data_IF_534132240928
#
_entry.id   IF_534132240928
#
_cell.length_a   1.000
_cell.length_b   1.000
_cell.length_c   1.000
_cell.angle_alpha   90.00
_cell.angle_beta   90.00
_cell.angle_gamma   90.00
#
_symmetry.space_group_name_H-M   'P 1'
#
loop_
_entity.id
_entity.type
_entity.pdbx_description
1 polymer ?
#
# COMPACT_ATOMS: atom_id res chain seq x y z
N UNK A 1 17.86 -2.96 23.83
CA UNK A 1 18.49 -3.69 24.59
C UNK A 1 17.44 -4.74 25.98
N UNK A 2 17.56 -5.49 25.70
CA UNK A 2 16.67 -6.44 26.85
C UNK A 2 17.10 -7.09 27.92
N UNK A 3 17.30 -6.58 29.50
CA UNK A 3 17.98 -7.26 30.28
C UNK A 3 17.33 -8.21 31.33
N UNK A 4 17.49 -9.30 31.85
CA UNK A 4 16.36 -10.12 32.77
C UNK A 4 16.78 -9.78 34.37
N UNK A 5 15.46 -9.60 34.94
CA UNK A 5 15.50 -9.01 36.40
C UNK A 5 15.71 -10.50 37.12
N UNK A 6 16.75 -9.95 38.45
CA UNK A 6 17.50 -10.83 39.31
C UNK A 6 16.28 -11.16 39.95
N UNK A 7 16.76 -11.91 41.00
CA UNK A 7 15.50 -12.01 42.27
C UNK A 7 15.61 -11.03 43.32
N UNK A 8 16.79 -10.60 43.19
CA UNK A 8 16.77 -9.17 43.70
C UNK A 8 16.18 -7.80 44.06
N UNK A 9 15.77 -7.81 42.34
CA UNK A 9 15.11 -6.95 42.02
C UNK A 9 16.05 -5.80 41.07
N UNK A 10 17.20 -6.50 40.74
CA UNK A 10 18.37 -5.38 39.92
C UNK A 10 17.92 -6.58 38.47
N UNK A 11 18.96 -5.51 37.55
CA UNK A 11 18.84 -6.40 36.24
C UNK A 11 20.48 -6.47 36.14
N UNK A 12 20.08 -8.17 35.23
CA UNK A 12 21.59 -8.81 35.20
C UNK A 12 22.22 -7.36 33.97
N UNK A 13 23.52 -7.56 34.19
CA UNK A 13 24.20 -6.78 33.40
C UNK A 13 24.58 -7.34 32.11
N UNK A 14 24.02 -8.59 32.15
CA UNK A 14 24.81 -9.31 30.72
C UNK A 14 23.12 -9.20 29.65
N UNK A 15 22.78 -8.34 28.85
CA UNK A 15 22.44 -8.36 27.83
C UNK A 15 21.55 -9.98 27.49
N UNK A 16 20.08 -9.76 27.39
CA UNK A 16 19.11 -10.60 26.93
C UNK A 16 19.41 -11.21 25.58
N UNK A 17 20.53 -11.96 24.98
CA UNK A 17 20.29 -12.01 23.40
C UNK A 17 19.37 -12.51 22.36
N UNK A 18 18.05 -12.94 23.46
CA UNK A 18 16.96 -13.39 22.76
C UNK A 18 16.28 -12.17 22.61
N UNK A 19 15.93 -11.32 23.25
CA UNK A 19 14.96 -10.21 23.36
C UNK A 19 15.88 -9.08 22.58
N UNK A 20 17.09 -8.94 22.47
CA UNK A 20 17.62 -8.05 22.08
C UNK A 20 18.46 -8.08 20.60
N UNK A 21 18.20 -6.93 20.01
CA UNK A 21 18.79 -6.68 18.82
C UNK A 21 19.48 -5.29 18.78
N UNK A 22 21.00 -5.66 18.18
CA UNK A 22 21.41 -4.72 17.59
C UNK A 22 22.67 -4.69 15.97
N UNK A 23 21.77 -4.29 15.17
CA UNK A 23 21.97 -4.75 14.35
C UNK A 23 22.45 -3.17 13.09
N UNK A 24 23.12 -3.15 11.95
CA UNK A 24 23.25 -2.31 11.16
C UNK A 24 22.55 -2.43 10.04
N UNK A 25 21.47 -1.51 9.46
CA UNK A 25 20.67 -1.79 8.22
C UNK A 25 21.15 -0.44 7.15
N UNK A 26 21.72 -1.40 5.84
CA UNK A 26 21.47 -1.12 4.66
C UNK A 26 20.83 -1.24 3.46
N UNK A 27 20.17 -0.14 2.81
CA UNK A 27 19.47 -0.33 1.86
C UNK A 27 19.63 0.41 0.40
N UNK A 28 20.07 -0.51 -0.30
CA UNK A 28 20.35 -0.18 -1.49
C UNK A 28 19.45 0.27 -2.85
N UNK A 29 18.77 1.09 -3.52
CA UNK A 29 18.28 0.67 -4.08
C UNK A 29 18.11 1.08 -5.46
N UNK A 30 18.33 0.67 -6.62
CA UNK A 30 18.04 1.07 -8.33
C UNK A 30 17.04 1.33 -8.70
N UNK A 31 16.55 2.24 -9.51
CA UNK A 31 14.97 2.43 -10.82
C UNK A 31 15.83 2.95 -12.03
N UNK A 32 15.10 2.07 -12.53
CA UNK A 32 14.82 2.62 -13.97
C UNK A 32 13.57 2.95 -14.61
N UNK A 33 12.85 3.60 -15.06
CA UNK A 33 11.70 3.81 -16.35
C UNK A 33 11.67 4.38 -17.72
N UNK A 34 10.40 3.33 -18.13
CA UNK A 34 10.74 4.21 -19.47
C UNK A 34 8.94 4.52 -19.84
N UNK A 35 8.37 5.68 -20.83
CA UNK A 35 7.23 5.75 -21.41
C UNK A 35 6.74 6.14 -22.48
N UNK A 36 6.49 5.55 -23.37
CA UNK A 36 5.77 5.92 -24.56
C UNK A 36 4.52 6.87 -24.33
N UNK A 37 3.83 7.91 -25.45
CA UNK A 37 3.48 8.59 -24.90
C UNK A 37 3.10 9.01 -26.75
N UNK A 38 1.84 8.95 -26.82
CA UNK A 38 0.82 9.32 -28.16
C UNK A 38 -0.01 10.01 -27.60
N UNK A 39 -0.54 11.47 -29.06
CA UNK A 39 -1.07 11.98 -28.65
C UNK A 39 -1.82 12.32 -30.33
N UNK A 40 -2.89 12.04 -30.39
CA UNK A 40 -3.56 12.13 -31.77
C UNK A 40 -4.99 12.95 -31.45
N UNK A 41 -4.97 14.31 -31.79
CA UNK A 41 -5.99 14.89 -31.96
C UNK A 41 -6.77 15.34 -30.19
N UNK A 42 -7.46 14.49 -30.16
CA UNK A 42 -8.61 15.16 -28.68
C UNK A 42 -8.04 13.15 -27.51
N UNK A 43 -7.32 12.77 -28.15
CA UNK A 43 -6.58 11.38 -27.69
C UNK A 43 -5.14 11.38 -27.26
N UNK A 44 -4.96 11.33 -26.38
CA UNK A 44 -3.62 11.10 -25.25
C UNK A 44 -3.66 10.09 -24.76
N UNK A 45 -2.66 8.91 -24.66
CA UNK A 45 -2.32 7.53 -24.51
C UNK A 45 -0.73 7.78 -24.15
N UNK A 46 -0.53 7.11 -22.60
CA UNK A 46 0.63 6.65 -22.09
C UNK A 46 0.46 5.51 -21.61
N UNK A 47 1.51 5.13 -22.05
CA UNK A 47 2.03 3.15 -21.28
C UNK A 47 3.26 3.29 -20.82
N UNK A 48 3.47 2.92 -19.69
CA UNK A 48 4.99 2.89 -19.21
C UNK A 48 5.29 1.93 -18.37
N UNK A 49 6.53 1.38 -18.13
CA UNK A 49 7.20 0.61 -17.08
C UNK A 49 8.21 0.88 -16.50
N UNK A 50 8.18 0.78 -14.99
CA UNK A 50 9.05 0.86 -14.39
C UNK A 50 9.69 -0.56 -13.77
N UNK A 51 10.83 -0.45 -13.31
CA UNK A 51 11.57 -1.64 -12.61
C UNK A 51 12.50 -0.70 -11.31
N UNK A 52 12.77 -1.69 -10.61
CA UNK A 52 13.82 -1.49 -9.81
C UNK A 52 14.48 -2.57 -8.74
N UNK A 53 15.47 -2.52 -8.65
CA UNK A 53 15.83 -3.68 -7.37
C UNK A 53 16.66 -2.66 -5.98
N UNK A 54 16.05 -3.65 -4.94
CA UNK A 54 16.45 -3.14 -3.73
C UNK A 54 16.73 -4.19 -2.86
N UNK A 55 18.45 -3.73 -2.59
CA UNK A 55 19.54 -4.61 -1.91
C UNK A 55 18.98 -4.42 -0.32
N UNK A 56 18.97 -5.36 0.52
CA UNK A 56 18.80 -4.93 2.18
C UNK A 56 20.15 -5.88 2.56
N UNK A 57 20.87 -4.85 3.35
CA UNK A 57 21.71 -6.29 3.77
C UNK A 57 21.54 -5.66 6.01
N UNK A 58 21.29 -6.96 5.99
CA UNK A 58 21.43 -6.40 7.66
C UNK A 58 22.38 -7.06 8.32
N UNK A 59 23.42 -6.55 8.74
CA UNK A 59 24.33 -6.88 10.04
C UNK A 59 24.21 -7.08 11.36
N UNK A 60 23.97 -8.26 11.74
CA UNK A 60 23.90 -8.15 13.64
C UNK A 60 25.34 -8.15 14.19
N UNK A 61 25.41 -6.98 14.89
CA UNK A 61 26.64 -6.74 15.49
C UNK A 61 26.67 -7.68 16.71
N UNK A 62 25.99 -8.58 17.12
CA UNK A 62 26.03 -9.79 18.24
C UNK A 62 26.39 -11.16 17.48
N UNK A 63 26.04 -11.42 16.85
CA UNK A 63 26.38 -12.45 16.22
C UNK A 63 27.12 -12.75 15.12
N UNK A 64 27.75 -11.53 14.54
CA UNK A 64 28.63 -10.84 13.49
C UNK A 64 28.00 -11.79 12.53
N UNK A 65 26.62 -12.41 12.36
CA UNK A 65 25.67 -12.12 10.95
C UNK A 65 25.48 -11.55 10.00
N UNK A 66 25.57 -11.51 8.51
CA UNK A 66 25.63 -10.69 7.42
C UNK A 66 23.92 -11.42 6.88
N UNK A 67 22.88 -11.13 6.68
CA UNK A 67 21.39 -11.57 6.26
C UNK A 67 21.84 -10.64 4.94
N UNK A 68 21.45 -11.14 3.66
CA UNK A 68 21.24 -10.10 2.90
C UNK A 68 20.01 -10.68 1.95
N UNK A 69 18.89 -9.50 1.42
CA UNK A 69 17.96 -9.64 0.43
C UNK A 69 18.06 -8.80 -0.82
N UNK A 70 17.40 -9.50 -2.06
CA UNK A 70 17.08 -8.98 -2.70
C UNK A 70 15.64 -8.56 -3.86
N UNK A 71 14.96 -7.70 -3.61
CA UNK A 71 13.97 -7.57 -4.32
C UNK A 71 13.48 -6.61 -5.55
N UNK A 72 13.55 -7.65 -6.39
CA UNK A 72 12.62 -6.91 -7.45
C UNK A 72 11.02 -6.29 -7.52
N UNK A 73 11.35 -4.50 -8.29
CA UNK A 73 9.76 -4.39 -8.09
C UNK A 73 9.16 -3.84 -9.66
N UNK A 74 8.12 -4.09 -9.84
CA UNK A 74 8.00 -3.37 -10.94
C UNK A 74 6.45 -2.52 -10.94
N UNK A 75 6.78 -1.59 -12.05
CA UNK A 75 5.98 -0.31 -11.38
C UNK A 75 5.44 0.17 -13.25
N UNK A 76 3.72 -1.00 -13.51
CA UNK A 76 3.33 -0.50 -14.54
C UNK A 76 2.29 0.48 -14.38
N UNK A 77 2.54 1.43 -15.37
CA UNK A 77 1.51 2.83 -15.69
C UNK A 77 0.38 3.29 -17.12
N UNK A 78 -0.87 2.68 -17.25
CA UNK A 78 -1.38 3.00 -18.18
C UNK A 78 -1.93 4.19 -17.82
N UNK A 79 -2.25 5.74 -18.93
CA UNK A 79 -3.43 6.32 -18.91
C UNK A 79 -3.83 6.46 -20.52
N UNK A 80 -5.07 6.80 -20.18
CA UNK A 80 -6.21 6.98 -21.56
C UNK A 80 -6.65 8.49 -21.09
N UNK A 81 -6.21 9.32 -21.70
CA UNK A 81 -7.46 10.73 -21.97
C UNK A 81 -7.96 11.00 -23.07
N UNK A 82 -8.89 10.82 -23.15
CA UNK A 82 -10.52 11.80 -24.51
C UNK A 82 -10.92 12.96 -24.32
N UNK A 83 -10.68 13.78 -25.06
CA UNK A 83 -11.10 15.15 -24.58
C UNK A 83 -12.39 15.34 -25.92
N UNK A 84 -13.17 15.10 -25.57
CA UNK A 84 -14.79 15.34 -26.41
C UNK A 84 -14.75 17.09 -26.50
N UNK A 85 -15.93 17.06 -27.06
CA UNK A 85 -16.21 18.70 -27.27
C UNK A 85 -16.94 19.33 -26.45
N UNK A 86 -16.27 20.42 -26.15
CA UNK A 86 -17.35 21.28 -25.13
C UNK A 86 -16.76 21.11 -23.64
N UNK A 87 -15.66 20.50 -23.48
CA UNK A 87 -14.70 20.66 -22.29
C UNK A 87 -14.81 19.53 -21.55
N UNK A 88 -15.68 18.59 -22.17
CA UNK A 88 -16.08 16.52 -21.33
C UNK A 88 -14.60 16.23 -21.31
N UNK A 89 -14.12 15.81 -20.17
CA UNK A 89 -13.10 15.18 -20.61
C UNK A 89 -13.03 13.53 -19.88
N UNK A 90 -12.69 12.22 -20.31
CA UNK A 90 -12.71 10.87 -19.70
C UNK A 90 -11.11 10.76 -19.31
N UNK A 91 -10.92 10.22 -18.23
CA UNK A 91 -9.35 9.77 -17.87
C UNK A 91 -9.51 8.71 -17.46
N UNK A 92 -9.27 7.54 -18.00
CA UNK A 92 -8.50 6.24 -17.74
C UNK A 92 -7.05 6.07 -17.04
N UNK A 93 -7.03 5.68 -15.80
CA UNK A 93 -5.44 5.33 -15.65
C UNK A 93 -5.11 3.67 -14.76
N UNK A 94 -4.67 3.31 -15.04
CA UNK A 94 -3.95 2.08 -14.38
C UNK A 94 -2.69 2.35 -13.83
N UNK A 95 -1.94 2.48 -12.20
CA UNK A 95 -0.69 2.37 -11.59
C UNK A 95 -0.50 1.19 -11.16
N UNK A 96 0.33 -0.11 -11.39
CA UNK A 96 1.04 -1.35 -10.88
C UNK A 96 1.82 -0.44 -9.40
N UNK A 97 1.96 -1.23 -8.69
CA UNK A 97 3.41 -0.97 -7.40
C UNK A 97 3.81 -2.35 -7.00
N UNK A 98 4.59 -2.83 -6.85
CA UNK A 98 5.32 -3.36 -6.08
C UNK A 98 6.00 -2.69 -3.99
N UNK A 99 5.26 -3.48 -3.47
CA UNK A 99 5.61 -2.99 -1.97
C UNK A 99 6.77 -4.35 -1.21
N UNK A 100 7.22 -3.60 -0.47
CA UNK A 100 8.09 -4.95 0.01
C UNK A 100 7.67 -4.48 1.44
N UNK A 101 7.86 -5.99 1.93
CA UNK A 101 7.69 -6.40 3.03
C UNK A 101 9.04 -4.91 4.37
N UNK A 102 8.22 -4.69 5.37
CA UNK A 102 9.40 -3.91 6.24
C UNK A 102 10.28 -4.86 7.14
N UNK A 103 11.29 -4.20 7.65
CA UNK A 103 12.25 -5.12 8.49
C UNK A 103 11.60 -5.62 9.79
N UNK A 104 10.58 -5.34 10.37
CA UNK A 104 9.96 -5.25 11.48
C UNK A 104 9.10 -6.86 11.28
N UNK A 105 8.89 -6.61 9.70
CA UNK A 105 7.73 -7.65 9.31
C UNK A 105 8.83 -9.10 8.45
N UNK A 106 9.53 -9.11 8.14
CA UNK A 106 10.74 -10.25 8.15
C UNK A 106 11.43 -10.46 9.09
N UNK A 107 11.75 -9.75 10.54
CA UNK A 107 12.68 -10.06 11.29
C UNK A 107 12.19 -11.08 12.36
N UNK A 108 12.65 -12.67 12.84
CA UNK A 108 12.40 -13.79 13.12
C UNK A 108 12.21 -13.03 14.74
N UNK A 109 12.24 -11.78 15.17
CA UNK A 109 12.81 -11.40 16.59
C UNK A 109 11.51 -11.23 17.34
N UNK A 110 11.62 -12.25 18.67
CA UNK A 110 10.11 -12.09 19.78
C UNK A 110 10.31 -10.35 20.18
N UNK A 111 9.23 -9.27 19.58
CA UNK A 111 9.16 -8.49 20.40
C UNK A 111 8.61 -8.48 21.96
N UNK A 112 9.44 -7.95 22.62
CA UNK A 112 8.64 -8.56 24.15
C UNK A 112 8.53 -7.20 25.18
N UNK A 113 7.66 -6.21 24.50
CA UNK A 113 6.70 -5.32 24.56
C UNK A 113 5.21 -4.89 25.45
N UNK A 114 4.82 -6.62 25.43
CA UNK A 114 3.58 -7.22 26.02
C UNK A 114 4.03 -8.80 26.11
N UNK A 115 4.08 -8.96 27.03
CA UNK A 115 4.43 -10.65 27.44
C UNK A 115 3.01 -11.77 26.67
N UNK A 116 1.82 -10.99 26.89
CA UNK A 116 0.95 -11.33 26.74
C UNK A 116 0.06 -11.10 24.87
N UNK A 117 1.38 -10.29 23.95
CA UNK A 117 0.66 -10.56 22.55
C UNK A 117 2.10 -9.91 22.37
N UNK A 118 2.46 -11.03 21.74
CA UNK A 118 3.63 -11.07 21.26
C UNK A 118 3.84 -11.39 19.50
N UNK A 119 4.49 -10.55 18.64
CA UNK A 119 4.47 -10.15 17.25
C UNK A 119 6.02 -11.21 17.00
N UNK A 120 5.25 -11.75 15.67
CA UNK A 120 6.37 -12.27 15.12
C UNK A 120 6.67 -12.19 13.87
N UNK A 121 7.79 -11.64 13.33
CA UNK A 121 8.20 -12.12 11.66
C UNK A 121 8.37 -12.84 11.26
N UNK A 122 8.13 -12.88 10.26
CA UNK A 122 8.25 -13.92 9.29
C UNK A 122 9.28 -13.86 8.02
N UNK A 123 10.15 -14.26 7.78
CA UNK A 123 11.08 -14.53 6.74
C UNK A 123 10.88 -14.88 5.46
N UNK A 124 9.78 -15.35 5.55
CA UNK A 124 9.24 -15.75 3.85
C UNK A 124 8.19 -14.80 3.33
N UNK A 125 7.93 -13.79 3.68
CA UNK A 125 7.32 -12.77 3.44
C UNK A 125 7.59 -12.64 1.96
N UNK A 126 6.36 -12.91 0.72
CA UNK A 126 6.39 -12.35 -0.24
C UNK A 126 6.22 -10.57 -0.19
N UNK A 127 6.59 -9.80 -1.48
CA UNK A 127 6.47 -8.80 -1.81
C UNK A 127 5.10 -8.69 -2.00
N UNK A 128 3.93 -7.30 -1.53
CA UNK A 128 2.71 -7.32 -2.24
C UNK A 128 2.59 -6.31 -3.51
N UNK A 129 1.85 -6.44 -4.05
CA UNK A 129 1.88 -5.82 -5.00
C UNK A 129 0.28 -4.74 -5.50
N UNK A 130 -0.02 -3.44 -5.76
CA UNK A 130 -1.12 -3.36 -5.49
C UNK A 130 -1.24 -2.41 -6.77
N UNK A 131 -2.24 -2.89 -7.26
CA UNK A 131 -3.00 -2.91 -8.60
C UNK A 131 -4.15 -1.45 -8.24
N UNK A 132 -3.82 -0.22 -9.18
CA UNK A 132 -4.69 0.87 -8.99
C UNK A 132 -5.84 1.05 -10.15
N UNK A 133 -6.74 1.05 -10.49
CA UNK A 133 -7.61 1.47 -11.70
C UNK A 133 -8.68 2.57 -10.89
N UNK A 134 -8.52 3.84 -11.48
CA UNK A 134 -9.23 4.55 -11.79
C UNK A 134 -9.68 5.45 -13.32
N UNK A 135 -10.94 5.81 -13.09
CA UNK A 135 -12.06 6.00 -14.25
C UNK A 135 -12.24 7.13 -13.63
N UNK A 136 -11.97 8.39 -14.55
CA UNK A 136 -12.62 9.76 -14.32
C UNK A 136 -13.49 10.48 -15.30
N UNK A 137 -14.61 11.13 -15.23
CA UNK A 137 -15.71 11.77 -16.24
C UNK A 137 -15.42 13.43 -15.61
N UNK A 138 -15.52 14.32 -16.18
CA UNK A 138 -15.87 15.25 -16.07
C UNK A 138 -16.62 16.42 -17.61
N UNK A 139 -17.62 16.52 -17.17
CA UNK A 139 -17.63 17.82 -18.30
C UNK A 139 -18.92 18.61 -17.36
N UNK A 140 -18.10 20.25 -17.86
CA UNK A 140 -18.40 21.64 -17.46
C UNK A 140 -19.12 22.21 -19.07
N UNK A 141 -20.57 22.80 -18.88
CA UNK A 141 -20.78 23.72 -19.96
C UNK A 141 -21.14 25.11 -19.49
N UNK A 142 -19.97 25.75 -19.63
CA UNK A 142 -19.78 27.15 -19.32
C UNK A 142 -21.40 27.90 -19.25
N UNK A 143 -21.84 27.50 -20.95
CA UNK A 143 -23.21 28.20 -21.40
C UNK A 143 -24.20 28.25 -20.98
N UNK A 144 -24.25 26.94 -20.09
CA UNK A 144 -25.47 26.30 -19.28
C UNK A 144 -25.40 26.28 -17.82
N UNK A 145 -24.37 26.68 -17.40
CA UNK A 145 -23.86 26.02 -16.05
C UNK A 145 -24.08 25.21 -15.38
N UNK A 146 -23.93 23.70 -16.36
CA UNK A 146 -24.67 22.39 -16.08
C UNK A 146 -23.09 22.20 -15.93
N UNK A 147 -22.95 20.78 -15.13
CA UNK A 147 -21.58 20.41 -14.26
C UNK A 147 -22.12 18.49 -14.20
N UNK A 148 -21.53 17.96 -14.88
CA UNK A 148 -21.41 16.43 -14.29
C UNK A 148 -20.18 15.98 -14.51
N UNK A 149 -19.93 15.30 -13.24
CA UNK A 149 -18.95 14.74 -12.87
C UNK A 149 -19.13 12.80 -12.56
N UNK A 150 -18.59 11.99 -12.73
CA UNK A 150 -18.23 10.77 -12.12
C UNK A 150 -17.20 10.16 -11.69
N UNK A 151 -16.59 9.27 -11.07
CA UNK A 151 -15.57 8.58 -11.09
C UNK A 151 -15.64 7.25 -10.25
N UNK A 152 -14.32 6.39 -10.75
CA UNK A 152 -14.42 4.91 -9.83
C UNK A 152 -12.87 4.55 -9.53
N UNK A 153 -13.04 4.47 -8.51
CA UNK A 153 -11.38 3.98 -8.00
C UNK A 153 -11.53 2.79 -7.31
N UNK A 154 -10.52 1.27 -7.83
CA UNK A 154 -10.63 0.47 -7.72
C UNK A 154 -8.67 0.09 -7.37
N UNK A 155 -8.62 -0.44 -5.94
CA UNK A 155 -7.73 -0.84 -5.54
C UNK A 155 -7.63 -2.28 -5.33
N UNK A 156 -6.98 -3.08 -5.84
CA UNK A 156 -6.67 -4.33 -5.47
C UNK A 156 -5.56 -4.99 -5.05
N UNK A 157 -4.90 -5.74 -3.91
CA UNK A 157 -3.47 -5.60 -3.73
C UNK A 157 -3.42 -7.30 -3.85
N UNK A 158 -2.51 -8.24 -4.40
CA UNK A 158 -2.10 -9.12 -4.29
C UNK A 158 -0.93 -9.66 -3.32
N UNK A 159 -0.99 -10.69 -2.37
CA UNK A 159 -0.04 -11.11 -1.65
C UNK A 159 -0.09 -10.08 -0.40
N UNK A 160 -1.13 -8.88 -0.27
CA UNK A 160 -0.98 -8.39 1.11
C UNK A 160 -0.63 -9.12 2.17
N UNK A 161 -0.18 -8.12 2.65
CA UNK A 161 1.16 -8.43 4.26
C UNK A 161 0.13 -8.15 5.15
N UNK A 162 -0.47 -9.30 6.05
CA UNK A 162 -1.42 -8.87 7.16
C UNK A 162 -1.11 -10.05 8.27
N UNK A 163 -1.27 -10.03 9.31
CA UNK A 163 -1.57 -10.88 10.29
C UNK A 163 -2.46 -11.90 10.72
N UNK A 164 -2.05 -13.45 10.75
CA UNK A 164 -2.47 -14.42 11.51
C UNK A 164 -2.16 -14.48 13.14
N UNK A 165 -3.34 -14.33 13.59
CA UNK A 165 -3.42 -14.44 15.46
C UNK A 165 -3.85 -15.52 15.75
N UNK A 166 -3.49 -16.42 16.62
CA UNK A 166 -3.36 -17.71 17.48
C UNK A 166 -3.74 -17.28 18.88
N UNK A 167 -4.53 -17.88 19.89
CA UNK A 167 -4.48 -17.43 21.12
C UNK A 167 -4.16 -19.00 21.69
N UNK A 168 -3.56 -18.70 22.54
CA UNK A 168 -2.94 -20.12 23.40
C UNK A 168 -4.09 -20.48 24.65
N UNK A 169 -4.19 -21.66 25.47
CA UNK A 169 -5.11 -21.69 26.33
C UNK A 169 -4.68 -20.87 27.71
N UNK A 170 -3.66 -20.41 27.74
CA UNK A 170 -2.71 -19.47 28.64
C UNK A 170 -3.48 -17.81 28.10
N UNK A 171 -4.02 -17.88 27.60
CA UNK A 171 -4.60 -16.45 27.06
C UNK A 171 -3.12 -15.87 26.01
N UNK A 172 -2.29 -16.05 26.20
CA UNK A 172 -1.41 -15.28 25.51
C UNK A 172 -1.62 -15.45 23.15
N UNK A 173 -1.70 -14.42 22.95
CA UNK A 173 -2.22 -14.15 21.29
C UNK A 173 -0.43 -13.87 20.80
N UNK A 174 -0.65 -14.66 19.94
CA UNK A 174 0.31 -15.00 18.79
C UNK A 174 -0.07 -14.20 17.66
N UNK A 175 0.70 -13.11 17.12
CA UNK A 175 0.68 -12.88 15.62
C UNK A 175 1.70 -13.07 14.85
N UNK A 176 1.77 -13.32 13.63
CA UNK A 176 2.10 -13.86 12.34
C UNK A 176 2.21 -12.79 11.55
N UNK A 177 3.14 -12.64 10.86
CA UNK A 177 3.10 -11.87 9.75
C UNK A 177 2.72 -12.88 8.09
N UNK A 178 1.70 -12.81 7.44
CA UNK A 178 1.73 -13.53 6.42
C UNK A 178 1.33 -12.80 4.92
N UNK A 179 1.19 -13.28 4.43
CA UNK A 179 0.42 -12.57 3.02
C UNK A 179 -0.25 -13.56 2.54
N UNK A 180 -1.54 -12.46 2.46
CA UNK A 180 -3.05 -12.80 1.73
C UNK A 180 -3.58 -12.34 0.99
N UNK A 181 -4.24 -13.04 -0.05
CA UNK A 181 -4.99 -12.64 -1.39
C UNK A 181 -6.54 -12.04 -1.27
N UNK A 182 -6.76 -11.26 -2.05
CA UNK A 182 -8.37 -10.47 -2.23
C UNK A 182 -8.94 -9.58 -1.65
N UNK A 183 -7.57 -8.58 -1.12
CA UNK A 183 -7.68 -7.64 -0.39
C UNK A 183 -8.06 -6.69 -1.78
N UNK A 184 -9.26 -5.69 -1.80
CA UNK A 184 -9.75 -4.60 -2.58
C UNK A 184 -10.31 -3.46 -1.26
N UNK A 185 -9.90 -2.19 -2.25
CA UNK A 185 -10.74 -1.47 -2.08
C UNK A 185 -11.35 -0.72 -3.20
N UNK A 186 -12.85 -0.27 -2.70
CA UNK A 186 -13.55 0.43 -4.20
C UNK A 186 -14.12 1.64 -3.74
N UNK A 187 -14.14 2.92 -4.47
CA UNK A 187 -14.83 3.60 -4.43
C UNK A 187 -15.39 4.14 -5.41
N UNK A 188 -16.81 4.95 -5.40
CA UNK A 188 -16.96 5.65 -6.54
C UNK A 188 -17.91 6.43 -6.32
N UNK A 189 -17.90 7.82 -7.25
CA UNK A 189 -18.67 8.89 -7.14
C UNK A 189 -19.25 9.57 -8.03
N UNK A 190 -19.97 10.65 -7.93
CA UNK A 190 -20.48 11.17 -9.14
C UNK A 190 -21.54 12.27 -8.71
N UNK A 191 -22.12 13.46 -9.75
CA UNK A 191 -22.93 14.03 -9.37
C UNK A 191 -23.19 14.72 -10.69
N UNK A 192 -24.00 15.97 -10.72
CA UNK A 192 -24.50 16.78 -11.61
C UNK A 192 -25.14 17.68 -10.71
N UNK A 193 -25.42 19.14 -11.80
CA UNK A 193 -25.79 20.28 -11.33
C UNK A 193 -25.81 21.12 -12.17
N UNK A 194 -26.43 22.43 -12.34
CA UNK A 194 -26.90 23.07 -13.09
C UNK A 194 -27.35 24.61 -12.39
N UNK A 195 -26.99 25.54 -12.34
CA UNK A 195 -27.00 27.16 -12.62
C UNK A 195 -28.00 27.49 -13.24
N UNK A 196 -29.58 27.83 -12.71
CA UNK A 196 -30.53 28.98 -13.28
C UNK A 196 -30.20 30.06 -13.05
N UNK A 197 -29.68 30.84 -13.77
CA UNK A 197 -29.32 32.20 -13.55
C UNK A 197 -30.85 33.10 -13.51
N UNK A 198 -31.67 32.67 -14.23
CA UNK A 198 -33.15 33.43 -14.37
C UNK A 198 -33.80 33.67 -12.89
N UNK A 199 -33.08 32.84 -11.60
CA UNK A 199 -34.11 32.46 -10.60
C UNK A 199 -33.08 32.43 -9.44
N UNK A 200 -31.29 32.69 -10.29
CA UNK A 200 -29.93 32.68 -9.62
C UNK A 200 -30.11 31.86 -8.11
N UNK A 201 -30.30 30.80 -9.11
CA UNK A 201 -30.95 29.14 -8.00
C UNK A 201 -29.73 28.34 -8.84
N UNK A 202 -29.06 27.63 -7.89
CA UNK A 202 -27.78 26.49 -8.33
C UNK A 202 -28.76 25.13 -7.60
N UNK A 203 -28.76 23.96 -8.50
CA UNK A 203 -29.49 22.41 -8.07
C UNK A 203 -28.31 21.67 -8.37
N UNK A 204 -28.23 20.77 -7.11
CA UNK A 204 -26.92 19.79 -7.53
C UNK A 204 -27.62 18.94 -6.87
N UNK A 205 -26.64 17.06 -7.43
CA UNK A 205 -26.60 16.17 -6.86
C UNK A 205 -25.55 15.30 -6.78
N UNK A 206 -25.27 15.11 -5.67
CA UNK A 206 -24.11 14.34 -5.25
C UNK A 206 -24.32 12.63 -5.08
N UNK A 207 -23.62 11.63 -5.52
CA UNK A 207 -23.65 10.35 -4.88
C UNK A 207 -21.92 10.30 -4.49
N UNK A 208 -21.75 9.30 -3.63
CA UNK A 208 -20.56 8.47 -3.21
C UNK A 208 -20.86 7.29 -2.52
N UNK A 209 -19.91 6.61 -2.66
CA UNK A 209 -20.22 5.08 -1.87
C UNK A 209 -18.83 4.17 -2.19
N UNK A 210 -18.27 3.60 -1.11
CA UNK A 210 -17.21 2.65 -0.71
C UNK A 210 -17.60 1.51 -0.36
N UNK A 211 -16.49 0.39 -0.94
CA UNK A 211 -17.12 -0.67 -0.58
C UNK A 211 -15.02 -1.45 -0.26
N UNK A 212 -15.27 -2.00 0.57
CA UNK A 212 -13.94 -2.45 1.09
C UNK A 212 -13.78 -3.62 1.84
N UNK A 213 -12.81 -4.82 1.38
CA UNK A 213 -12.93 -6.30 1.30
C UNK A 213 -11.26 -6.20 2.30
N UNK A 214 -11.34 -6.97 3.34
CA UNK A 214 -9.86 -7.17 4.07
C UNK A 214 -9.95 -8.92 4.27
N UNK A 215 -9.21 -9.78 4.29
CA UNK A 215 -8.79 -10.70 4.82
C UNK A 215 -7.93 -10.98 5.66
N UNK A 216 -7.89 -11.34 6.93
CA UNK A 216 -7.28 -11.71 7.71
C UNK A 216 -7.29 -13.27 8.45
N UNK A 217 -6.71 -13.66 8.94
CA UNK A 217 -6.46 -15.07 9.71
C UNK A 217 -6.27 -14.89 11.21
N UNK A 218 -7.62 -15.49 11.58
CA UNK A 218 -7.48 -15.54 12.54
C UNK A 218 -7.76 -17.45 13.10
#
# INVERSE_FOLDING_TARGET
>A
FSYNALANGDYNTICDSFFSSHYVFNVFTQKASTALKYNYKKMNVSIGMGASQTNFSQKDLFTNTTRTRSFNNLFPKASFTYTMQGHSRFVLRYSGATSQPTIDQIQPLNQNTDPLNIVIGNADLKQSFNNNYSLNFNDYKMLTGVWKYAGINYIQTNDGISTSDSVTAAGRRFSKYVNVDGNYFANFWGGMGRKIDRLNLTLGFNLNGAVNNRNNFV
#
